data_IF_068245131981
#
_entry.id   IF_068245131981
#
_cell.length_a   1.000
_cell.length_b   1.000
_cell.length_c   1.000
_cell.angle_alpha   90.00
_cell.angle_beta   90.00
_cell.angle_gamma   90.00
#
_symmetry.space_group_name_H-M   'P 1'
#
loop_
_entity.id
_entity.type
_entity.pdbx_description
1 polymer ?
#
# COMPACT_ATOMS: atom_id res chain seq x y z
N UNK A 1 -18.59 45.50 -26.80
CA UNK A 1 -18.93 44.60 -25.69
C UNK A 1 -18.96 43.29 -26.48
N UNK A 2 -17.81 42.53 -26.57
CA UNK A 2 -17.01 41.67 -27.57
C UNK A 2 -16.94 40.33 -27.43
N UNK A 3 -17.81 39.71 -27.67
CA UNK A 3 -18.32 38.14 -28.04
C UNK A 3 -16.71 37.59 -28.03
N UNK A 4 -15.81 38.47 -28.18
CA UNK A 4 -14.22 37.50 -28.81
C UNK A 4 -13.61 37.54 -27.09
N UNK A 5 -13.90 38.33 -26.39
CA UNK A 5 -13.31 38.09 -24.61
C UNK A 5 -13.84 37.26 -24.03
N UNK A 6 -15.43 36.58 -24.41
CA UNK A 6 -16.41 35.89 -23.69
C UNK A 6 -15.49 34.08 -24.47
N UNK A 7 -15.23 34.09 -25.07
CA UNK A 7 -14.60 32.95 -26.08
C UNK A 7 -13.12 32.88 -25.43
N UNK A 8 -12.53 33.57 -25.47
CA UNK A 8 -11.00 33.49 -24.27
C UNK A 8 -11.04 33.02 -23.08
N UNK A 9 -12.10 33.65 -22.39
CA UNK A 9 -12.07 33.39 -20.46
C UNK A 9 -12.39 32.02 -20.70
N UNK A 10 -13.37 31.55 -21.66
CA UNK A 10 -13.80 29.95 -21.53
C UNK A 10 -12.73 29.17 -21.99
N UNK A 11 -11.80 29.64 -22.76
CA UNK A 11 -10.70 28.57 -23.44
C UNK A 11 -9.54 28.70 -21.85
N UNK A 12 -9.35 29.59 -21.08
CA UNK A 12 -9.07 29.17 -19.80
C UNK A 12 -9.65 28.30 -18.54
N UNK A 13 -10.42 28.28 -18.87
CA UNK A 13 -11.16 27.27 -17.42
C UNK A 13 -11.26 26.07 -17.97
N UNK A 14 -10.83 25.95 -19.31
CA UNK A 14 -10.79 24.55 -19.80
C UNK A 14 -9.79 23.58 -19.48
N UNK A 15 -8.61 23.90 -18.79
CA UNK A 15 -7.49 23.96 -18.66
C UNK A 15 -7.06 23.03 -17.05
N UNK A 16 -8.54 22.70 -16.98
CA UNK A 16 -8.73 21.70 -15.18
C UNK A 16 -8.62 20.28 -15.64
N UNK A 17 -7.64 19.98 -16.15
CA UNK A 17 -7.22 18.85 -16.08
C UNK A 17 -8.36 17.13 -15.36
N UNK A 18 -9.29 16.92 -15.74
CA UNK A 18 -9.72 15.50 -15.42
C UNK A 18 -8.58 14.65 -15.81
N UNK A 19 -7.61 14.84 -14.82
CA UNK A 19 -6.79 13.89 -14.64
C UNK A 19 -7.25 12.27 -13.50
N UNK A 20 -7.55 11.56 -14.63
CA UNK A 20 -7.35 9.97 -14.19
C UNK A 20 -5.91 9.94 -13.49
N UNK A 21 -5.95 9.53 -12.40
CA UNK A 21 -5.03 9.00 -11.66
C UNK A 21 -4.76 7.75 -11.77
N UNK A 22 -4.08 7.20 -12.75
CA UNK A 22 -3.96 5.68 -12.93
C UNK A 22 -2.93 5.72 -11.42
N UNK A 23 -3.28 5.13 -10.72
CA UNK A 23 -2.10 4.58 -9.62
C UNK A 23 -1.21 3.49 -10.48
N UNK A 24 0.15 3.53 -10.21
CA UNK A 24 1.16 2.66 -10.19
C UNK A 24 0.81 1.34 -9.38
N UNK A 25 -0.27 0.42 -10.32
CA UNK A 25 -0.04 -1.04 -10.46
C UNK A 25 1.17 -1.21 -10.36
N UNK A 26 2.47 -1.53 -9.46
CA UNK A 26 3.49 -2.14 -10.39
C UNK A 26 3.21 -3.17 -11.45
N UNK A 27 3.64 -2.92 -12.66
CA UNK A 27 3.44 -3.56 -14.35
C UNK A 27 3.35 -5.17 -13.53
N UNK A 28 4.13 -5.81 -12.84
CA UNK A 28 4.12 -7.49 -12.32
C UNK A 28 3.12 -7.19 -11.57
N UNK A 29 2.10 -7.36 -10.87
CA UNK A 29 0.69 -7.43 -10.04
C UNK A 29 1.48 -7.20 -8.82
N UNK A 30 0.73 -7.40 -7.67
CA UNK A 30 0.68 -7.59 -6.57
C UNK A 30 2.07 -8.93 -5.60
N UNK A 31 2.95 -8.36 -4.98
CA UNK A 31 4.01 -9.26 -4.39
C UNK A 31 3.53 -10.70 -3.80
N UNK A 32 4.09 -11.75 -3.96
CA UNK A 32 3.59 -13.35 -3.44
C UNK A 32 2.76 -13.03 -1.77
N UNK A 33 1.47 -13.28 -1.94
CA UNK A 33 0.14 -13.22 -0.75
C UNK A 33 -0.30 -11.86 -0.37
N UNK A 34 0.44 -10.79 -1.08
CA UNK A 34 -0.30 -9.56 -1.52
C UNK A 34 -1.50 -9.65 -2.52
N UNK A 35 -2.87 -8.88 -2.01
CA UNK A 35 -4.13 -8.64 -3.08
C UNK A 35 -3.82 -6.56 -3.28
N UNK A 36 -4.25 -6.45 -4.16
CA UNK A 36 -4.56 -5.24 -4.56
C UNK A 36 -5.94 -4.78 -3.90
N UNK A 37 -6.19 -3.69 -3.20
CA UNK A 37 -6.71 -2.96 -2.84
C UNK A 37 -7.57 -1.96 -3.34
N UNK A 38 -8.43 -1.53 -3.18
CA UNK A 38 -9.31 0.22 -3.37
C UNK A 38 -9.15 0.69 -2.02
N UNK A 39 -9.21 -0.16 -1.52
CA UNK A 39 -9.17 0.65 0.43
C UNK A 39 -8.14 -0.11 0.63
N UNK A 40 -7.17 0.93 1.38
CA UNK A 40 -5.56 -0.15 2.16
C UNK A 40 -5.82 0.57 3.52
N UNK A 41 -5.23 -0.17 4.44
CA UNK A 41 -4.99 0.59 5.80
C UNK A 41 -4.36 1.81 6.25
N UNK A 42 -4.89 2.47 6.85
CA UNK A 42 -4.04 4.31 7.19
C UNK A 42 -2.94 3.68 7.78
N UNK A 43 -2.89 2.67 8.70
CA UNK A 43 -2.28 2.56 9.79
C UNK A 43 -1.32 1.59 9.49
N UNK A 44 0.08 1.81 10.22
CA UNK A 44 1.46 1.23 10.13
C UNK A 44 1.38 -0.50 9.50
N UNK A 45 1.78 -0.57 8.48
CA UNK A 45 1.53 -1.99 7.96
C UNK A 45 2.36 -2.97 9.06
N UNK A 46 2.01 -4.36 9.13
CA UNK A 46 2.39 -5.39 10.02
C UNK A 46 3.89 -6.24 9.18
N UNK A 47 4.48 -6.56 9.97
CA UNK A 47 5.86 -7.56 9.04
C UNK A 47 6.57 -8.26 10.23
N UNK A 48 7.15 -9.10 9.84
CA UNK A 48 7.93 -10.22 10.81
C UNK A 48 8.94 -9.69 11.78
N UNK A 49 8.99 -7.88 11.60
CA UNK A 49 9.60 -7.02 13.07
C UNK A 49 8.93 -6.83 13.76
N UNK A 50 7.12 -6.47 13.44
CA UNK A 50 6.71 -5.79 14.75
C UNK A 50 5.22 -6.46 14.49
N UNK A 51 5.27 -7.90 14.14
CA UNK A 51 4.15 -8.62 14.23
C UNK A 51 3.69 -9.13 15.31
N UNK A 52 4.14 -8.87 16.06
CA UNK A 52 3.63 -9.26 17.78
C UNK A 52 3.39 -7.67 18.69
N UNK A 53 3.56 -6.97 18.31
CA UNK A 53 3.23 -5.33 18.87
C UNK A 53 2.02 -4.83 18.47
N UNK A 54 0.78 -4.86 19.35
CA UNK A 54 -0.40 -4.25 19.06
C UNK A 54 -0.14 -2.81 18.40
N UNK A 55 -0.94 -2.60 17.30
CA UNK A 55 -1.46 -1.57 17.10
C UNK A 55 -2.24 -0.83 17.72
N UNK A 56 -2.05 0.60 18.05
CA UNK A 56 -3.14 1.72 18.94
C UNK A 56 -3.77 2.57 17.96
N UNK A 57 -3.23 2.35 16.21
CA UNK A 57 -3.76 2.97 15.53
C UNK A 57 -4.98 1.72 14.90
N UNK A 58 -6.25 2.63 14.62
CA UNK A 58 -7.15 2.06 13.98
C UNK A 58 -7.98 3.07 13.45
N UNK A 59 -8.06 2.94 12.10
CA UNK A 59 -9.34 3.68 11.31
C UNK A 59 -9.84 3.23 10.36
N UNK A 60 -11.09 3.53 10.26
CA UNK A 60 -12.32 3.47 9.47
C UNK A 60 -12.23 4.11 8.04
N UNK A 61 -11.21 4.90 8.05
CA UNK A 61 -11.11 5.78 6.66
C UNK A 61 -9.87 5.01 6.16
N UNK A 62 -9.82 4.97 4.60
CA UNK A 62 -9.53 4.35 3.37
C UNK A 62 -8.02 4.87 3.28
N UNK A 63 -6.99 4.29 2.96
CA UNK A 63 -5.86 4.70 2.79
C UNK A 63 -6.00 4.97 0.65
N UNK A 64 -5.00 5.10 0.62
CA UNK A 64 -4.82 5.10 -1.21
C UNK A 64 -4.78 3.40 -1.58
N UNK A 65 -5.12 3.19 -3.01
CA UNK A 65 -5.03 2.06 -3.29
C UNK A 65 -3.78 1.67 -3.67
N UNK A 66 -3.33 0.06 -2.77
CA UNK A 66 -2.18 -0.43 -3.10
C UNK A 66 -2.18 -2.10 -2.92
N UNK A 67 -0.90 -2.35 -3.25
CA UNK A 67 -1.00 -3.64 -2.70
C UNK A 67 -1.10 -3.88 -0.81
N UNK A 68 -1.78 -5.02 -0.82
CA UNK A 68 -2.07 -5.17 1.04
C UNK A 68 -1.46 -6.60 1.14
N UNK A 69 -1.20 -7.35 2.02
CA UNK A 69 -1.18 -8.68 2.62
C UNK A 69 -2.55 -9.21 2.44
N UNK A 70 -2.71 -10.10 2.09
CA UNK A 70 -4.10 -11.11 2.67
C UNK A 70 -4.12 -11.21 4.35
N UNK A 71 -5.33 -11.30 4.36
CA UNK A 71 -5.79 -11.81 5.66
C UNK A 71 -4.97 -12.67 6.27
N UNK A 72 -4.49 -12.59 7.76
CA UNK A 72 -3.49 -13.40 8.37
C UNK A 72 -2.28 -13.20 8.17
N UNK A 73 -1.91 -12.18 6.87
CA UNK A 73 -0.91 -12.54 6.53
C UNK A 73 -0.17 -11.32 6.74
N UNK A 74 1.63 -11.19 6.96
CA UNK A 74 2.28 -9.82 7.35
C UNK A 74 3.41 -9.47 6.11
N UNK A 75 3.99 -8.21 6.18
CA UNK A 75 5.40 -8.00 4.85
C UNK A 75 6.27 -8.98 5.67
N UNK A 76 7.04 -9.87 5.05
CA UNK A 76 8.58 -10.66 5.45
C UNK A 76 9.29 -9.64 5.66
N UNK A 77 9.45 -8.45 5.15
CA UNK A 77 10.31 -7.45 5.50
C UNK A 77 9.17 -6.22 5.74
N UNK A 78 9.66 -5.52 6.86
CA UNK A 78 8.98 -4.13 6.81
C UNK A 78 9.56 -2.98 5.84
N UNK A 79 10.92 -3.00 5.24
CA UNK A 79 11.38 -2.05 4.35
C UNK A 79 11.72 -2.67 3.15
N UNK A 80 11.24 -3.62 2.68
CA UNK A 80 11.44 -4.01 1.58
C UNK A 80 10.06 -4.55 1.27
N UNK A 81 9.11 -4.43 0.83
CA UNK A 81 8.21 -4.56 0.47
C UNK A 81 7.41 -5.96 -0.58
N UNK A 82 8.44 -5.70 -1.48
CA UNK A 82 8.96 -6.52 -2.35
C UNK A 82 9.32 -8.48 -2.10
N UNK A 83 9.33 -8.30 -1.53
CA UNK A 83 10.03 -9.84 -1.13
C UNK A 83 8.65 -10.40 -0.31
N UNK A 84 7.48 -9.82 -0.29
CA UNK A 84 6.20 -10.41 -0.08
C UNK A 84 5.48 -10.65 1.14
N UNK A 85 4.26 -11.50 1.02
CA UNK A 85 3.88 -11.55 2.34
C UNK A 85 3.88 -12.95 3.05
N UNK A 86 3.98 -13.27 4.05
CA UNK A 86 3.87 -14.54 5.22
C UNK A 86 3.31 -14.80 6.01
N UNK A 87 2.90 -15.81 6.29
CA UNK A 87 1.86 -16.09 7.39
C UNK A 87 2.75 -16.06 8.92
N UNK A 88 2.31 -15.12 10.32
CA UNK A 88 2.68 -14.90 11.37
C UNK A 88 3.77 -15.80 11.73
N UNK A 89 3.35 -17.39 11.67
CA UNK A 89 3.55 -18.53 11.85
C UNK A 89 4.95 -18.86 11.44
N UNK A 90 5.28 -17.94 10.38
CA UNK A 90 6.66 -18.24 9.24
C UNK A 90 7.54 -17.39 9.99
N UNK A 91 6.72 -16.41 10.30
CA UNK A 91 7.80 -15.09 11.18
C UNK A 91 8.49 -15.77 12.65
N UNK A 92 7.38 -16.21 13.22
CA UNK A 92 7.82 -16.97 14.56
C UNK A 92 8.54 -18.41 14.29
N UNK A 93 8.97 -19.31 13.49
CA UNK A 93 10.02 -20.30 12.43
C UNK A 93 10.97 -19.16 12.38
N UNK A 94 11.13 -18.14 11.52
CA UNK A 94 12.52 -17.53 11.60
C UNK A 94 12.87 -17.02 12.74
N UNK A 95 12.25 -16.21 13.66
CA UNK A 95 12.86 -15.99 14.48
C UNK A 95 13.27 -17.38 15.48
N UNK A 96 12.92 -18.30 15.66
CA UNK A 96 13.46 -18.89 16.31
C UNK A 96 14.64 -19.37 15.92
N UNK A 97 14.88 -19.93 14.25
CA UNK A 97 16.37 -20.32 13.42
C UNK A 97 17.32 -19.36 13.56
N UNK A 98 17.01 -17.87 13.36
CA UNK A 98 17.82 -16.91 14.03
C UNK A 98 18.76 -16.48 15.36
N UNK A 99 17.70 -17.54 16.31
CA UNK A 99 18.52 -17.43 17.58
C UNK A 99 19.01 -18.82 17.95
N UNK A 100 19.00 -19.81 17.17
CA UNK A 100 19.16 -20.88 17.56
C UNK A 100 20.59 -20.85 16.83
N UNK A 101 21.57 -21.19 17.92
CA UNK A 101 23.39 -21.46 18.28
C UNK A 101 23.70 -21.60 16.45
N UNK A 102 24.70 -21.28 15.74
CA UNK A 102 25.47 -22.35 14.56
C UNK A 102 26.28 -23.04 15.63
N UNK A 103 26.20 -24.16 15.13
CA UNK A 103 27.17 -25.42 15.42
C UNK A 103 28.50 -25.30 15.44
#
# INVERSE_FOLDING_TARGET
MDFKLFLLLFFLVSLVSSGAVKRAVHSSGCPKNAEYKECTNICPDKSCQNFLTVSSCFSLRCGPPACMCKEGHVYLNGEDKNQGCVRRETCSKLEKIRKQPVP
#
